data_IF_435602871229
#
_entry.id   IF_435602871229
#
_cell.length_a   1.000
_cell.length_b   1.000
_cell.length_c   1.000
_cell.angle_alpha   90.00
_cell.angle_beta   90.00
_cell.angle_gamma   90.00
#
_symmetry.space_group_name_H-M   'P 1'
#
loop_
_entity.id
_entity.type
_entity.pdbx_description
1 polymer ?
#
# COMPACT_ATOMS: atom_id res chain seq x y z
N UNK A 1 -9.35 12.10 -4.71
CA UNK A 1 -9.16 10.76 -3.78
C UNK A 1 -9.22 9.75 -5.01
N UNK A 2 -8.82 9.19 -4.51
CA UNK A 2 -8.54 7.60 -5.32
C UNK A 2 -10.10 6.93 -4.77
N UNK A 3 -10.86 6.32 -5.64
CA UNK A 3 -12.26 5.62 -4.91
C UNK A 3 -11.94 4.11 -5.07
N UNK A 4 -10.93 3.83 -4.48
CA UNK A 4 -10.37 2.46 -3.71
C UNK A 4 -11.25 2.27 -2.69
N UNK A 5 -12.14 1.23 -2.84
CA UNK A 5 -12.60 0.87 -1.07
C UNK A 5 -12.02 -0.03 -0.25
N UNK A 6 -10.74 -0.48 -0.79
CA UNK A 6 -9.74 -1.04 0.34
C UNK A 6 -8.56 0.48 0.98
N UNK A 7 -8.80 1.18 0.21
CA UNK A 7 -7.96 2.67 1.12
C UNK A 7 -9.40 2.88 1.61
N UNK A 8 -10.61 3.25 1.63
CA UNK A 8 -11.27 3.85 2.15
C UNK A 8 -11.84 3.19 3.64
N UNK A 9 -11.45 1.53 3.40
CA UNK A 9 -11.57 1.02 4.73
C UNK A 9 -10.62 0.99 5.48
N UNK A 10 -9.40 1.15 5.14
CA UNK A 10 -8.05 1.30 5.82
C UNK A 10 -8.35 2.90 6.55
N UNK A 11 -9.08 3.54 6.10
CA UNK A 11 -9.26 4.91 6.81
C UNK A 11 -10.46 4.80 8.17
N UNK A 12 -11.16 3.60 7.96
CA UNK A 12 -12.55 3.15 8.94
C UNK A 12 -11.93 2.76 9.87
N UNK A 13 -10.59 1.62 9.56
CA UNK A 13 -10.13 0.54 10.31
C UNK A 13 -8.95 1.73 10.96
N UNK A 14 -9.03 3.29 11.81
CA UNK A 14 -8.21 3.99 12.09
C UNK A 14 -6.81 4.15 11.26
N UNK A 15 -6.11 3.61 10.41
CA UNK A 15 -4.79 3.71 9.50
C UNK A 15 -5.21 4.87 8.62
N UNK A 16 -4.35 6.49 9.59
CA UNK A 16 -4.76 7.80 9.26
C UNK A 16 -3.35 7.85 8.11
N UNK A 17 -2.37 7.34 8.59
CA UNK A 17 -1.07 7.70 7.77
C UNK A 17 -1.07 7.15 6.43
N UNK A 18 -0.26 7.50 5.72
CA UNK A 18 0.21 6.89 4.30
C UNK A 18 1.19 5.59 4.62
N UNK A 19 1.68 5.54 5.62
CA UNK A 19 2.79 4.53 6.10
C UNK A 19 1.99 3.57 6.34
N UNK A 20 1.06 3.65 7.86
CA UNK A 20 0.14 2.79 8.24
C UNK A 20 -0.50 1.93 7.03
N UNK A 21 -1.05 2.64 5.92
CA UNK A 21 -2.02 2.09 5.30
C UNK A 21 -1.18 1.44 4.03
N UNK A 22 0.42 1.66 4.05
CA UNK A 22 1.22 0.67 2.82
C UNK A 22 1.16 -0.72 3.46
N UNK A 23 2.08 -0.39 5.32
CA UNK A 23 2.36 -1.60 5.52
C UNK A 23 0.79 -2.01 6.16
N UNK A 24 -0.16 -2.26 6.08
CA UNK A 24 -1.20 -3.38 6.05
C UNK A 24 -1.36 -3.85 4.62
N UNK A 25 -1.44 -2.82 3.82
CA UNK A 25 -1.19 -3.62 2.43
C UNK A 25 -0.12 -4.45 1.94
N UNK A 26 1.03 -4.44 2.44
CA UNK A 26 2.09 -5.28 2.45
C UNK A 26 1.99 -6.71 2.98
N UNK A 27 0.84 -6.60 4.05
CA UNK A 27 0.18 -7.70 4.43
C UNK A 27 -0.10 -9.00 3.55
N UNK A 28 -0.80 -8.69 2.85
CA UNK A 28 -1.69 -9.27 1.74
C UNK A 28 -1.81 -8.73 0.16
N UNK A 29 -0.24 -8.67 0.02
CA UNK A 29 0.34 -8.10 -1.35
C UNK A 29 -0.27 -9.82 -2.67
N UNK A 30 -0.37 -10.54 -2.26
CA UNK A 30 -1.06 -12.08 -2.85
C UNK A 30 -1.98 -11.79 -3.97
N UNK A 31 -3.21 -10.43 -3.43
CA UNK A 31 -4.35 -9.90 -4.29
C UNK A 31 -4.15 -8.50 -4.90
N UNK A 32 -4.01 -8.87 -6.31
CA UNK A 32 -4.49 -8.42 -7.30
C UNK A 32 -5.00 -6.61 -6.70
N UNK A 33 -6.26 -6.68 -5.88
CA UNK A 33 -6.99 -5.53 -5.75
C UNK A 33 -5.84 -4.88 -4.62
N UNK A 34 -5.01 -5.60 -3.47
CA UNK A 34 -4.06 -4.67 -2.71
C UNK A 34 -3.03 -3.77 -3.82
N UNK A 35 -2.41 -4.95 -4.96
CA UNK A 35 -1.27 -4.01 -5.28
C UNK A 35 -2.00 -2.79 -5.86
N UNK A 36 -2.70 -2.80 -6.80
CA UNK A 36 -3.61 -1.71 -7.37
C UNK A 36 -3.91 -0.46 -6.01
N UNK A 37 -4.24 -0.33 -5.17
CA UNK A 37 -4.52 0.06 -3.68
C UNK A 37 -3.06 0.16 -3.32
N UNK A 38 -2.00 0.06 -3.39
CA UNK A 38 -0.69 0.38 -2.93
C UNK A 38 -0.29 1.49 -4.08
N UNK A 39 -0.20 0.89 -5.26
CA UNK A 39 0.44 2.05 -6.38
C UNK A 39 -0.60 3.43 -6.74
N UNK A 40 -1.81 3.05 -6.03
CA UNK A 40 -2.66 4.19 -6.24
C UNK A 40 -2.38 5.14 -4.93
N UNK A 41 -1.42 5.03 -3.75
CA UNK A 41 -0.94 5.60 -2.49
C UNK A 41 0.55 6.32 -3.01
N UNK A 42 1.03 5.19 -3.63
CA UNK A 42 1.87 6.20 -4.51
C UNK A 42 2.24 6.72 -5.00
N UNK A 43 1.09 7.00 -6.11
CA UNK A 43 0.83 8.07 -7.17
C UNK A 43 0.09 9.31 -6.95
N UNK A 44 -0.26 9.52 -5.20
CA UNK A 44 -0.40 10.44 -4.70
C UNK A 44 0.46 10.98 -3.98
N UNK A 45 1.21 12.17 -5.00
CA UNK A 45 2.15 12.99 -4.51
C UNK A 45 1.84 13.82 -3.55
N UNK A 46 0.69 14.13 -2.61
CA UNK A 46 0.60 14.34 -1.45
C UNK A 46 1.09 13.62 -0.23
N UNK A 47 1.06 12.09 -0.69
CA UNK A 47 1.74 11.55 0.24
C UNK A 47 3.26 11.58 0.53
N UNK A 48 2.91 12.03 2.02
CA UNK A 48 4.46 11.37 2.45
C UNK A 48 4.82 10.45 2.74
N UNK A 49 5.78 9.71 2.52
CA UNK A 49 6.61 8.32 3.19
C UNK A 49 7.83 8.35 3.75
N UNK A 50 7.61 7.18 4.60
CA UNK A 50 8.99 6.84 5.65
C UNK A 50 9.98 6.49 3.87
N UNK A 51 11.30 6.91 4.69
CA UNK A 51 12.52 5.99 3.71
C UNK A 51 12.10 4.45 4.09
N UNK A 52 12.28 3.83 5.51
CA UNK A 52 12.16 2.91 5.53
C UNK A 52 10.94 1.99 5.16
N UNK A 53 9.28 2.81 4.48
CA UNK A 53 7.91 2.06 4.13
C UNK A 53 8.23 1.95 2.35
N UNK A 54 9.46 2.90 1.98
CA UNK A 54 9.66 2.73 0.72
C UNK A 54 10.70 1.82 0.19
N UNK A 55 11.70 1.11 0.87
CA UNK A 55 12.68 0.28 1.23
C UNK A 55 11.77 -1.04 1.16
N UNK A 56 10.68 -1.21 2.18
CA UNK A 56 10.42 -2.36 2.61
C UNK A 56 9.18 -2.58 1.50
N UNK A 57 8.42 -1.66 0.74
CA UNK A 57 7.89 -2.04 0.39
C UNK A 57 8.40 -2.73 -0.93
N UNK A 58 9.56 -1.98 -1.30
CA UNK A 58 10.27 -2.45 -2.52
C UNK A 58 10.86 -3.94 -2.43
N UNK A 59 11.26 -4.07 -1.53
CA UNK A 59 11.85 -5.21 -0.91
C UNK A 59 10.50 -6.61 -1.08
N UNK A 60 9.13 -6.24 -0.31
CA UNK A 60 8.07 -6.92 -0.50
C UNK A 60 8.09 -6.84 -1.78
N UNK A 61 7.90 -6.22 -2.42
CA UNK A 61 7.54 -6.42 -4.39
C UNK A 61 8.00 -7.11 -4.81
N UNK A 62 9.66 -6.91 -4.68
CA UNK A 62 10.66 -8.09 -5.51
C UNK A 62 10.79 -9.24 -4.58
N UNK A 63 10.22 -9.81 -3.62
CA UNK A 63 10.15 -10.85 -2.97
C UNK A 63 8.57 -11.73 -3.24
N UNK A 64 7.77 -11.05 -3.48
CA UNK A 64 7.00 -11.40 -4.38
C UNK A 64 6.80 -12.05 -5.30
N UNK A 65 7.88 -12.82 -5.34
CA UNK A 65 8.16 -13.81 -6.45
C UNK A 65 6.47 -14.44 -7.10
N UNK A 66 6.35 -13.28 -8.18
CA UNK A 66 4.63 -13.32 -8.83
C UNK A 66 4.96 -14.98 -9.47
N UNK A 67 4.80 -16.44 -8.57
CA UNK A 67 4.82 -18.08 -9.16
C UNK A 67 3.50 -17.60 -9.51
N UNK A 68 3.05 -17.21 -10.49
CA UNK A 68 1.51 -17.68 -11.38
C UNK A 68 1.70 -18.92 -12.01
#
# INVERSE_FOLDING_TARGET
MSNNRILLKLEEDEFITPDEKVEELLKNLTKPSYLYALKLLFENLQNEFSSQVLENSLEALVDTSFKH
#
